data_IF_146001768910
#
_entry.id   IF_146001768910
#
_cell.length_a   1.000
_cell.length_b   1.000
_cell.length_c   1.000
_cell.angle_alpha   90.00
_cell.angle_beta   90.00
_cell.angle_gamma   90.00
#
_symmetry.space_group_name_H-M   'P 1'
#
loop_
_entity.id
_entity.type
_entity.pdbx_description
1 polymer ?
#
# COMPACT_ATOMS: atom_id res chain seq x y z
N UNK A 1 -49.33 -44.59 11.78
CA UNK A 1 -49.04 -43.94 10.52
C UNK A 1 -48.27 -44.82 10.04
N UNK A 2 -48.23 -45.93 8.64
CA UNK A 2 -47.50 -46.85 7.99
C UNK A 2 -46.76 -45.93 6.81
N UNK A 3 -45.58 -45.39 7.75
CA UNK A 3 -44.50 -44.64 6.84
C UNK A 3 -43.98 -45.76 5.74
N UNK A 4 -44.09 -45.48 4.39
CA UNK A 4 -44.01 -46.11 3.40
C UNK A 4 -42.33 -46.14 3.37
N UNK A 5 -42.22 -47.07 3.65
CA UNK A 5 -40.47 -47.75 3.62
C UNK A 5 -39.88 -47.03 2.23
N UNK A 6 -40.43 -46.84 0.81
CA UNK A 6 -40.11 -46.34 0.05
C UNK A 6 -40.27 -44.70 -0.24
N UNK A 7 -40.70 -43.74 0.31
CA UNK A 7 -41.09 -42.36 1.17
C UNK A 7 -39.36 -41.97 1.63
N UNK A 8 -39.24 -42.87 3.45
CA UNK A 8 -37.83 -42.58 4.10
C UNK A 8 -36.48 -43.02 3.02
N UNK A 9 -36.34 -43.72 2.42
CA UNK A 9 -35.60 -44.12 1.03
C UNK A 9 -35.22 -43.18 0.30
N UNK A 10 -36.44 -42.53 0.03
CA UNK A 10 -36.16 -41.07 -1.16
C UNK A 10 -35.91 -40.31 -0.59
N UNK A 11 -36.49 -39.68 0.81
CA UNK A 11 -35.97 -38.52 1.64
C UNK A 11 -34.36 -38.68 2.27
N UNK A 12 -33.91 -39.78 2.71
CA UNK A 12 -32.54 -40.22 2.72
C UNK A 12 -31.51 -39.76 1.60
N UNK A 13 -32.08 -40.31 0.52
CA UNK A 13 -31.33 -40.48 -1.19
C UNK A 13 -30.99 -39.11 -1.15
N UNK A 14 -32.43 -38.25 -0.97
CA UNK A 14 -32.16 -36.69 -1.66
C UNK A 14 -31.53 -35.56 -0.59
N UNK A 15 -31.06 -36.17 0.73
CA UNK A 15 -30.47 -35.61 1.62
C UNK A 15 -29.44 -35.62 1.70
N UNK A 16 -28.58 -36.91 1.45
CA UNK A 16 -27.04 -36.97 0.90
C UNK A 16 -26.99 -36.59 -0.28
N UNK A 17 -27.82 -36.29 -1.18
CA UNK A 17 -27.37 -35.53 -2.67
C UNK A 17 -27.10 -34.14 -2.64
N UNK A 18 -27.73 -33.47 -1.28
CA UNK A 18 -28.14 -32.08 -0.88
C UNK A 18 -26.94 -31.63 0.16
N UNK A 19 -26.21 -32.59 0.72
CA UNK A 19 -25.26 -32.47 1.82
C UNK A 19 -23.70 -32.76 0.56
N UNK A 20 -23.81 -33.62 -0.19
CA UNK A 20 -22.83 -33.63 -0.78
C UNK A 20 -22.19 -32.24 -1.53
N UNK A 21 -23.73 -32.03 -2.58
CA UNK A 21 -23.38 -30.42 -2.94
C UNK A 21 -22.99 -30.07 -2.07
N UNK A 22 -23.51 -29.37 -1.13
CA UNK A 22 -22.85 -28.80 -0.16
C UNK A 22 -21.40 -28.47 0.59
N UNK A 23 -21.37 -29.68 0.80
CA UNK A 23 -19.94 -30.07 0.94
C UNK A 23 -18.71 -29.94 -0.03
N UNK A 24 -19.43 -30.16 -1.17
CA UNK A 24 -18.74 -29.69 -2.57
C UNK A 24 -18.23 -28.40 -2.74
N UNK A 25 -19.30 -27.45 -2.23
CA UNK A 25 -19.48 -25.92 -2.76
C UNK A 25 -18.31 -25.52 -1.48
N UNK A 26 -18.69 -25.95 -0.40
CA UNK A 26 -18.24 -25.45 1.07
C UNK A 26 -16.58 -26.29 0.45
N UNK A 27 -15.78 -27.30 0.13
CA UNK A 27 -14.64 -27.47 -0.28
C UNK A 27 -14.16 -26.62 -1.53
N UNK A 28 -15.06 -26.01 -2.32
CA UNK A 28 -14.78 -25.19 -3.60
C UNK A 28 -14.57 -23.89 -3.22
N UNK A 29 -15.28 -23.28 -2.03
CA UNK A 29 -14.83 -22.34 -0.89
C UNK A 29 -14.05 -22.07 -0.35
N UNK A 30 -13.48 -23.06 0.28
CA UNK A 30 -12.10 -23.64 1.19
C UNK A 30 -10.63 -23.74 0.07
N UNK A 31 -11.11 -24.19 -0.86
CA UNK A 31 -10.09 -24.88 -1.85
C UNK A 31 -9.40 -23.59 -3.03
N UNK A 32 -10.21 -21.95 -3.00
CA UNK A 32 -9.66 -21.06 -3.45
C UNK A 32 -8.62 -20.69 -2.16
N UNK A 33 -8.39 -20.81 -1.09
CA UNK A 33 -8.02 -20.86 -0.09
C UNK A 33 -6.26 -21.31 0.14
N UNK A 34 -6.35 -22.54 -0.88
CA UNK A 34 -5.30 -22.90 -1.00
C UNK A 34 -3.85 -23.26 -1.97
N UNK A 35 -4.02 -22.39 -2.83
CA UNK A 35 -2.74 -21.95 -3.91
C UNK A 35 -1.86 -20.55 -3.09
N UNK A 36 -0.86 -21.84 -2.92
CA UNK A 36 0.14 -21.31 -1.97
C UNK A 36 1.00 -20.26 -2.80
N UNK A 37 -0.07 -18.74 -2.15
CA UNK A 37 1.01 -17.55 -1.78
C UNK A 37 2.79 -18.00 -1.21
N UNK A 38 3.36 -18.73 -1.68
CA UNK A 38 5.27 -18.36 -1.72
C UNK A 38 4.45 -17.05 -2.86
N UNK A 39 4.22 -15.84 -2.59
CA UNK A 39 4.56 -14.97 -3.05
C UNK A 39 6.49 -14.94 -3.62
N UNK A 40 6.78 -15.05 -4.56
CA UNK A 40 7.69 -14.52 -5.05
C UNK A 40 7.41 -13.24 -5.73
N UNK A 41 7.88 -12.44 -5.06
CA UNK A 41 8.17 -11.22 -5.01
C UNK A 41 9.51 -11.24 -4.02
N UNK A 42 10.51 -12.23 -4.41
CA UNK A 42 11.77 -11.92 -4.24
C UNK A 42 12.48 -11.03 -5.28
N UNK A 43 12.24 -9.72 -5.07
CA UNK A 43 13.20 -8.85 -5.54
C UNK A 43 14.59 -8.97 -5.14
N UNK A 44 15.03 -9.65 -5.61
CA UNK A 44 16.37 -10.30 -5.39
C UNK A 44 17.43 -9.59 -5.90
N UNK A 45 17.40 -8.12 -5.00
CA UNK A 45 18.66 -7.39 -5.59
C UNK A 45 20.13 -8.02 -4.73
N UNK A 46 20.27 -8.92 -5.10
CA UNK A 46 21.39 -9.66 -4.88
C UNK A 46 22.70 -8.57 -5.17
N UNK A 47 23.55 -8.37 -4.62
CA UNK A 47 24.67 -7.23 -4.37
C UNK A 47 25.68 -7.96 -5.71
N UNK A 48 25.20 -7.98 -7.06
CA UNK A 48 26.38 -7.64 -7.86
C UNK A 48 26.31 -6.92 -8.54
N UNK A 49 27.44 -5.98 -9.20
CA UNK A 49 27.83 -4.73 -9.48
C UNK A 49 27.75 -5.12 -11.27
N UNK A 50 26.27 -4.98 -11.40
CA UNK A 50 26.27 -4.30 -12.86
C UNK A 50 25.71 -3.32 -13.09
N UNK A 51 26.11 -2.39 -14.40
CA UNK A 51 26.00 -1.18 -14.65
C UNK A 51 24.34 -0.67 -14.72
N UNK A 52 24.20 0.40 -14.36
CA UNK A 52 23.07 1.57 -14.19
C UNK A 52 22.12 1.66 -15.57
N UNK A 53 22.89 1.44 -16.51
CA UNK A 53 21.94 1.27 -17.60
C UNK A 53 21.12 0.45 -18.16
N UNK A 54 21.54 -0.81 -17.90
CA UNK A 54 19.95 -2.27 -17.46
C UNK A 54 19.29 -1.68 -16.39
N UNK A 55 18.66 -1.15 -15.46
CA UNK A 55 18.20 -0.83 -14.81
C UNK A 55 16.67 0.01 -15.41
N UNK A 56 16.90 0.87 -16.55
CA UNK A 56 16.65 1.71 -17.05
C UNK A 56 15.44 1.23 -18.14
N UNK A 57 16.57 0.12 -18.56
CA UNK A 57 15.15 -0.35 -19.71
C UNK A 57 13.74 -1.34 -19.07
N UNK A 58 14.70 -2.14 -18.09
CA UNK A 58 13.56 -2.56 -17.70
C UNK A 58 12.54 -2.41 -16.82
N UNK A 59 12.79 -1.19 -16.46
CA UNK A 59 11.52 -0.82 -15.35
C UNK A 59 10.85 0.09 -16.25
N UNK A 60 11.10 0.70 -17.84
CA UNK A 60 10.12 1.12 -18.12
C UNK A 60 9.16 0.71 -19.71
N UNK A 61 9.50 -0.60 -19.68
CA UNK A 61 8.56 -1.28 -20.39
C UNK A 61 7.52 -2.11 -19.30
N UNK A 62 7.40 -2.18 -18.08
CA UNK A 62 5.97 -2.80 -17.60
C UNK A 62 5.28 -1.47 -16.94
N UNK A 63 5.06 -0.34 -16.95
CA UNK A 63 4.73 0.77 -16.11
C UNK A 63 3.30 1.21 -17.04
N UNK A 64 2.70 0.86 -17.00
CA UNK A 64 1.45 1.12 -17.70
C UNK A 64 1.28 2.70 -17.48
N UNK A 65 1.03 3.09 -18.98
CA UNK A 65 1.23 4.65 -19.88
C UNK A 65 -0.45 5.41 -18.77
N UNK A 66 -1.44 4.61 -18.72
CA UNK A 66 -2.60 5.33 -17.71
C UNK A 66 -2.16 5.38 -15.91
N UNK A 67 -1.47 4.20 -15.64
CA UNK A 67 -1.09 4.64 -14.59
C UNK A 67 0.39 5.86 -14.21
N UNK A 68 1.00 6.14 -15.15
CA UNK A 68 1.45 6.90 -14.70
C UNK A 68 1.07 8.40 -15.13
N UNK A 69 -0.06 8.41 -16.16
CA UNK A 69 -0.77 9.68 -16.05
C UNK A 69 -1.54 9.96 -14.94
N UNK A 70 -2.18 8.67 -14.47
CA UNK A 70 -2.82 9.09 -12.90
C UNK A 70 -2.24 9.58 -11.68
N UNK A 71 -0.56 9.24 -11.96
CA UNK A 71 0.58 9.49 -10.88
C UNK A 71 0.58 11.09 -11.01
N UNK A 72 0.90 11.09 -12.42
CA UNK A 72 1.33 12.77 -12.90
C UNK A 72 -0.13 13.27 -12.09
N UNK A 73 -1.18 12.97 -12.36
CA UNK A 73 -2.62 13.88 -11.73
C UNK A 73 -2.47 14.27 -9.93
N UNK A 74 -2.06 13.00 -9.61
CA UNK A 74 -2.36 12.66 -7.95
C UNK A 74 -0.99 13.64 -7.43
N UNK A 75 0.13 14.04 -8.36
CA UNK A 75 1.33 14.89 -7.73
C UNK A 75 1.06 16.06 -8.40
N UNK A 76 0.46 16.33 -9.16
CA UNK A 76 0.39 18.47 -9.47
C UNK A 76 0.25 18.99 -8.54
N UNK A 77 -0.90 18.99 -7.46
CA UNK A 77 -1.02 18.92 -6.19
C UNK A 77 -0.38 19.58 -5.13
N UNK A 78 0.39 18.59 -5.38
CA UNK A 78 1.94 18.02 -4.36
C UNK A 78 2.95 18.75 -4.49
N UNK A 79 3.60 19.58 -3.53
CA UNK A 79 4.82 19.95 -3.09
C UNK A 79 5.90 19.19 -2.64
N UNK A 80 7.46 19.47 -3.46
CA UNK A 80 8.57 19.09 -2.81
C UNK A 80 9.23 20.14 -1.87
N UNK A 81 8.61 21.53 -2.33
CA UNK A 81 9.75 22.57 -1.75
C UNK A 81 9.34 22.74 -0.22
N UNK A 82 10.25 23.43 0.69
CA UNK A 82 10.48 23.36 1.77
C UNK A 82 9.85 24.88 2.61
N UNK A 83 9.60 25.89 1.45
CA UNK A 83 9.27 26.69 1.59
C UNK A 83 7.94 27.43 1.55
N UNK A 84 6.85 26.16 1.95
CA UNK A 84 5.44 26.30 1.70
C UNK A 84 4.50 26.16 3.12
N UNK A 85 3.38 26.09 3.19
CA UNK A 85 2.51 25.67 4.73
C UNK A 85 2.64 24.77 5.10
N UNK A 86 2.66 25.02 6.70
CA UNK A 86 3.58 23.58 7.41
C UNK A 86 4.52 23.35 7.62
N UNK A 87 5.80 23.82 6.94
CA UNK A 87 7.28 23.89 6.97
C UNK A 87 7.11 24.26 8.95
N UNK A 88 8.34 23.61 9.38
CA UNK A 88 8.70 24.14 10.58
C UNK A 88 7.45 23.27 11.61
N UNK A 89 6.11 22.45 10.90
CA UNK A 89 5.15 22.29 11.70
C UNK A 89 4.43 23.74 12.15
N UNK A 90 4.89 24.99 11.29
CA UNK A 90 3.71 25.73 11.68
C UNK A 90 2.32 25.50 10.98
N UNK A 91 0.73 26.19 11.88
CA UNK A 91 -0.17 25.54 11.32
C UNK A 91 -0.34 25.98 9.93
N UNK A 92 -1.34 25.41 9.14
CA UNK A 92 -1.81 25.83 7.70
C UNK A 92 -3.21 26.65 8.27
N UNK A 93 -3.55 27.50 7.60
CA UNK A 93 -4.29 28.50 7.26
C UNK A 93 -4.75 27.90 6.23
N UNK A 94 -6.55 27.83 6.23
CA UNK A 94 -7.40 27.70 5.24
C UNK A 94 -8.09 28.82 4.86
N UNK A 95 -8.35 29.30 3.37
CA UNK A 95 -9.17 30.12 3.33
C UNK A 95 -11.09 29.98 3.60
N UNK A 96 -11.14 30.50 4.40
CA UNK A 96 -12.86 30.63 4.64
C UNK A 96 -13.65 30.35 3.98
N UNK A 97 -13.47 31.11 2.47
CA UNK A 97 -14.18 30.45 1.44
C UNK A 97 -14.21 28.83 1.05
N UNK A 98 -13.28 27.81 1.63
CA UNK A 98 -12.96 26.46 1.31
C UNK A 98 -14.00 26.03 2.27
N UNK A 99 -14.31 26.41 3.16
CA UNK A 99 -14.68 26.11 4.89
C UNK A 99 -15.35 24.67 3.92
N UNK A 100 -16.47 24.62 3.24
CA UNK A 100 -17.45 23.19 2.95
C UNK A 100 -16.84 22.31 2.26
N UNK A 101 -15.56 22.38 1.40
CA UNK A 101 -14.81 21.72 0.95
C UNK A 101 -14.22 20.67 1.78
N UNK A 102 -13.75 21.44 2.81
CA UNK A 102 -12.87 21.34 3.77
C UNK A 102 -13.58 20.59 5.19
N UNK A 103 -14.66 20.21 5.18
CA UNK A 103 -15.98 19.56 6.09
C UNK A 103 -16.16 18.75 4.89
N UNK A 104 -16.53 18.36 4.00
CA UNK A 104 -16.42 17.39 2.58
C UNK A 104 -15.26 16.20 3.24
N UNK A 105 -13.94 16.51 2.80
CA UNK A 105 -12.91 16.11 2.67
C UNK A 105 -12.51 15.71 4.31
N UNK A 106 -12.64 16.18 5.07
CA UNK A 106 -12.85 15.62 6.41
C UNK A 106 -13.42 14.18 6.72
N UNK A 107 -14.26 14.27 6.55
CA UNK A 107 -15.16 13.28 6.63
C UNK A 107 -14.84 11.77 5.72
N UNK A 108 -13.68 12.16 4.44
CA UNK A 108 -13.25 10.91 3.74
C UNK A 108 -11.80 10.37 4.53
N UNK A 109 -11.39 10.91 5.53
CA UNK A 109 -10.40 10.52 6.35
C UNK A 109 -9.57 10.84 7.77
N UNK A 110 -11.06 11.41 8.18
CA UNK A 110 -11.41 12.16 9.39
C UNK A 110 -9.81 13.14 9.96
N UNK A 111 -9.38 13.80 9.16
CA UNK A 111 -8.45 14.74 9.08
C UNK A 111 -8.87 15.57 7.64
N UNK A 112 -7.99 16.80 8.09
CA UNK A 112 -7.82 18.32 7.38
C UNK A 112 -7.40 17.62 5.90
N UNK A 113 -7.72 16.95 5.20
CA UNK A 113 -6.82 16.15 4.35
C UNK A 113 -6.44 17.37 3.01
N UNK A 114 -7.31 18.98 2.85
CA UNK A 114 -6.70 19.70 2.52
C UNK A 114 -5.33 20.69 3.13
N UNK A 115 -5.78 20.68 4.51
CA UNK A 115 -4.57 21.49 4.95
C UNK A 115 -3.15 20.45 4.66
N UNK A 116 -3.51 18.91 4.53
CA UNK A 116 -2.84 17.75 3.89
C UNK A 116 -2.18 18.08 3.16
N UNK A 117 -2.86 18.22 1.97
CA UNK A 117 -2.55 18.49 0.32
C UNK A 117 -1.43 19.90 0.30
N UNK A 118 -1.78 20.70 0.88
CA UNK A 118 -0.96 22.45 0.99
C UNK A 118 0.22 22.05 1.41
N UNK A 119 0.69 20.86 2.64
CA UNK A 119 1.81 20.86 2.76
C UNK A 119 2.81 19.87 2.25
N UNK A 120 4.00 20.57 2.27
CA UNK A 120 4.99 19.51 1.28
C UNK A 120 5.30 18.04 2.07
N UNK A 121 5.51 17.15 0.42
CA UNK A 121 6.26 15.80 1.03
C UNK A 121 6.89 16.10 1.81
N UNK A 122 8.29 16.99 1.59
CA UNK A 122 9.82 17.35 2.18
C UNK A 122 9.37 18.43 3.22
N UNK A 123 8.66 18.61 3.67
CA UNK A 123 8.39 19.52 4.83
C UNK A 123 9.72 19.06 6.08
N UNK A 124 10.23 19.78 6.87
CA UNK A 124 11.27 19.89 7.90
C UNK A 124 10.12 19.76 9.16
N UNK A 125 10.84 19.15 10.52
CA UNK A 125 10.13 19.53 11.71
C UNK A 125 11.00 19.62 12.50
N UNK A 126 11.16 21.50 13.29
CA UNK A 126 11.57 21.57 14.87
C UNK A 126 12.26 20.12 15.08
N UNK A 127 13.65 19.85 16.07
CA UNK A 127 14.10 18.60 16.84
C UNK A 127 13.14 19.13 18.37
N UNK A 128 12.09 18.26 18.77
CA UNK A 128 11.34 18.32 19.97
C UNK A 128 11.87 17.62 20.95
N UNK A 129 13.01 16.76 20.76
CA UNK A 129 13.93 15.91 21.72
C UNK A 129 14.62 16.20 22.69
N UNK A 130 14.61 15.70 24.01
CA UNK A 130 15.48 16.42 25.30
C UNK A 130 17.19 16.42 24.30
N UNK A 131 17.51 17.81 25.18
CA UNK A 131 19.13 17.19 25.12
C UNK A 131 19.64 16.10 25.12
N UNK A 132 19.45 15.41 26.38
CA UNK A 132 20.04 13.86 26.66
C UNK A 132 19.80 12.63 25.21
N UNK A 133 18.72 13.25 24.84
CA UNK A 133 18.43 12.32 23.71
C UNK A 133 19.50 12.70 22.68
N UNK A 134 19.79 14.08 22.10
CA UNK A 134 20.32 14.50 21.55
C UNK A 134 21.46 14.24 21.31
N UNK A 135 22.25 14.15 22.46
CA UNK A 135 23.50 13.40 22.81
C UNK A 135 23.68 12.11 22.51
N UNK A 136 22.98 11.67 23.07
CA UNK A 136 22.91 10.34 23.25
C UNK A 136 22.58 9.74 21.95
N UNK A 137 22.10 10.75 20.87
CA UNK A 137 22.02 10.10 19.44
C UNK A 137 23.14 10.28 18.50
N UNK A 138 24.57 11.44 19.26
CA UNK A 138 25.43 11.18 18.83
C UNK A 138 26.76 10.46 19.01
N UNK A 139 26.10 9.66 19.94
CA UNK A 139 26.87 8.30 20.69
C UNK A 139 27.10 7.16 19.71
N UNK A 140 25.52 7.13 19.43
CA UNK A 140 25.42 5.29 18.52
C UNK A 140 26.62 5.47 17.45
N UNK A 141 26.94 4.31 17.29
CA UNK A 141 27.36 4.20 16.46
C UNK A 141 26.53 3.25 15.31
N UNK A 142 26.40 3.95 14.03
CA UNK A 142 25.03 3.80 13.24
C UNK A 142 25.77 2.98 12.18
N UNK A 143 27.04 2.64 12.22
CA UNK A 143 27.17 2.05 11.37
C UNK A 143 27.61 0.14 11.70
N UNK A 144 27.17 0.08 13.01
CA UNK A 144 27.32 -1.39 13.56
C UNK A 144 25.82 -1.75 13.43
N UNK A 145 24.96 -0.72 12.83
CA UNK A 145 23.30 -1.48 13.62
C UNK A 145 22.52 -2.40 12.36
N UNK A 146 21.77 -3.00 12.48
CA UNK A 146 21.07 -3.95 11.49
C UNK A 146 20.59 -3.63 10.55
N UNK A 147 20.62 -3.84 9.62
CA UNK A 147 19.73 -3.36 8.48
C UNK A 147 18.41 -3.84 9.08
N UNK A 148 17.14 -2.65 8.56
CA UNK A 148 15.83 -2.98 8.97
C UNK A 148 14.53 -3.12 7.22
N UNK A 149 13.46 -4.17 7.45
CA UNK A 149 12.35 -4.02 6.66
C UNK A 149 11.60 -3.20 7.29
N UNK A 150 11.08 -2.12 6.62
CA UNK A 150 9.92 -1.44 7.04
C UNK A 150 8.80 -1.49 6.43
N UNK A 151 7.39 -1.92 7.14
CA UNK A 151 6.36 -2.05 6.90
C UNK A 151 5.50 -1.28 6.84
N UNK A 152 5.10 -0.24 5.75
CA UNK A 152 3.89 -0.10 5.70
C UNK A 152 2.10 -0.01 5.38
N UNK A 153 1.61 -0.98 6.08
CA UNK A 153 0.03 -1.44 5.87
C UNK A 153 -1.03 0.25 5.87
N UNK A 154 -1.82 -0.16 4.63
CA UNK A 154 -2.54 1.52 4.39
C UNK A 154 -3.74 0.96 4.15
N UNK A 155 -5.16 1.07 4.12
CA UNK A 155 -6.41 1.16 3.87
C UNK A 155 -7.19 2.60 3.32
N UNK A 156 -7.40 2.82 2.14
CA UNK A 156 -7.92 4.02 2.05
C UNK A 156 -7.25 5.56 2.20
N UNK A 157 -5.79 5.55 2.84
CA UNK A 157 -5.27 6.39 3.17
C UNK A 157 -4.89 7.28 2.03
N UNK A 158 -4.75 9.04 2.78
CA UNK A 158 -4.54 10.23 1.69
C UNK A 158 -3.44 10.09 1.25
N UNK A 159 -3.22 10.28 -0.10
CA UNK A 159 -2.17 10.35 -0.98
C UNK A 159 -0.87 11.22 -0.19
N UNK A 160 -0.95 12.54 -0.17
CA UNK A 160 -0.53 13.44 0.74
C UNK A 160 0.03 12.90 1.94
N UNK A 161 -0.52 11.96 2.55
CA UNK A 161 -0.24 11.69 4.35
C UNK A 161 0.90 10.24 3.66
N UNK A 162 0.36 9.40 2.94
CA UNK A 162 0.93 8.16 2.83
C UNK A 162 2.89 8.68 2.22
N UNK A 163 2.68 9.47 0.99
CA UNK A 163 3.98 9.74 0.53
C UNK A 163 4.72 10.66 1.87
N UNK A 164 4.08 11.38 2.42
CA UNK A 164 5.09 12.16 3.32
C UNK A 164 5.85 10.99 4.56
N UNK A 165 4.90 10.15 5.02
CA UNK A 165 5.26 8.82 5.50
C UNK A 165 6.46 8.42 5.00
N UNK A 166 6.51 7.75 3.53
CA UNK A 166 7.50 7.28 2.55
C UNK A 166 8.61 8.32 2.72
N UNK A 167 8.63 9.55 2.14
CA UNK A 167 9.39 10.50 1.97
C UNK A 167 10.09 10.74 3.14
N UNK A 168 9.33 10.70 4.57
CA UNK A 168 9.72 10.81 6.16
C UNK A 168 10.73 9.95 6.36
N UNK A 169 10.59 8.28 5.96
CA UNK A 169 11.33 7.37 6.16
C UNK A 169 12.54 7.50 5.39
N UNK A 170 12.86 7.91 4.55
CA UNK A 170 13.91 7.77 3.68
C UNK A 170 15.26 9.16 4.14
N UNK A 171 14.48 10.06 4.19
CA UNK A 171 14.98 11.63 4.43
C UNK A 171 15.49 11.45 5.84
N UNK A 172 14.96 10.67 6.98
CA UNK A 172 15.11 10.34 8.39
C UNK A 172 16.36 9.44 8.92
N UNK A 173 15.82 8.10 7.62
CA UNK A 173 16.84 7.15 8.10
C UNK A 173 17.99 6.94 7.88
N UNK A 174 19.19 6.47 8.22
CA UNK A 174 20.52 6.22 7.41
C UNK A 174 20.38 5.40 6.08
N UNK A 175 20.56 5.45 4.81
CA UNK A 175 20.18 4.93 4.26
C UNK A 175 20.60 3.48 3.94
N UNK A 176 21.80 3.31 4.14
CA UNK A 176 22.55 1.78 4.78
C UNK A 176 21.66 0.58 5.34
N UNK A 177 20.88 1.59 6.18
CA UNK A 177 20.07 0.34 7.44
C UNK A 177 18.94 -0.09 6.87
N UNK A 178 18.31 0.91 5.69
CA UNK A 178 16.91 0.49 4.85
C UNK A 178 17.36 -0.64 4.11
N UNK A 179 16.92 -1.23 4.22
CA UNK A 179 16.87 -2.68 3.10
C UNK A 179 15.60 -2.88 1.94
N UNK A 180 14.71 -2.64 2.62
CA UNK A 180 13.64 -2.16 1.71
C UNK A 180 12.38 -1.74 2.41
N UNK A 181 11.36 -1.14 1.67
CA UNK A 181 10.17 -0.22 2.21
C UNK A 181 9.25 -1.32 1.89
N UNK A 182 8.02 -1.92 2.39
CA UNK A 182 7.17 -2.68 2.03
C UNK A 182 5.84 -2.13 2.04
N UNK A 183 5.17 -1.66 0.82
CA UNK A 183 4.04 -1.30 1.25
C UNK A 183 2.90 -2.25 0.91
N UNK A 184 1.67 -2.48 2.02
CA UNK A 184 0.75 -3.33 1.87
C UNK A 184 -0.67 -2.91 1.84
N UNK A 185 -1.49 -2.98 0.63
CA UNK A 185 -2.86 -2.43 0.78
C UNK A 185 -3.43 -3.33 1.42
N UNK A 186 -4.55 -2.91 2.49
CA UNK A 186 -5.41 -3.68 3.11
C UNK A 186 -6.86 -3.56 2.44
N UNK A 187 -7.21 -3.82 1.04
CA UNK A 187 -7.94 -3.23 0.04
C UNK A 187 -8.58 -2.19 -0.11
N UNK A 188 -7.83 -0.97 -0.40
CA UNK A 188 -8.48 0.02 -0.63
C UNK A 188 -9.49 0.20 -1.90
N UNK A 189 -10.08 0.96 -1.39
CA UNK A 189 -11.25 1.26 -2.58
C UNK A 189 -11.20 2.35 -3.24
N UNK A 190 -10.06 3.16 -3.12
CA UNK A 190 -9.41 4.02 -4.19
C UNK A 190 -8.57 3.53 -5.11
N UNK A 191 -9.18 4.68 -6.47
CA UNK A 191 -8.21 3.48 -7.92
C UNK A 191 -7.20 4.04 -8.08
N UNK A 192 -6.48 5.05 -7.24
CA UNK A 192 -5.59 5.08 -7.33
C UNK A 192 -3.97 4.79 -6.75
N UNK A 193 -4.55 3.50 -5.97
CA UNK A 193 -3.60 2.60 -5.13
C UNK A 193 -3.61 1.44 -6.09
N UNK A 194 -4.33 0.86 -7.53
CA UNK A 194 -3.71 0.22 -8.21
C UNK A 194 -2.70 0.43 -9.31
N UNK A 195 -1.34 0.32 -9.07
CA UNK A 195 -0.91 -0.07 -9.73
C UNK A 195 -1.28 -1.74 -10.41
N UNK A 196 -2.53 -1.96 -11.16
CA UNK A 196 -2.79 -2.98 -12.10
C UNK A 196 -1.07 -3.43 -12.71
N UNK A 197 -0.90 -4.64 -11.78
CA UNK A 197 0.02 -5.49 -13.15
C UNK A 197 -1.46 -6.63 -13.29
N UNK A 198 -1.98 -5.84 -15.05
CA UNK A 198 -2.69 -6.82 -15.68
C UNK A 198 -1.95 -7.80 -16.26
N UNK A 199 -2.07 -8.95 -15.93
CA UNK A 199 -1.01 -10.24 -15.68
C UNK A 199 -1.88 -10.60 -17.33
N UNK A 200 -1.59 -10.37 -18.14
CA UNK A 200 -1.83 -10.46 -19.07
C UNK A 200 -1.25 -11.91 -19.80
N UNK A 201 -3.02 -13.04 -19.63
CA UNK A 201 -2.76 -14.19 -20.16
C UNK A 201 -3.00 -14.81 -21.33
N UNK A 202 -1.96 -14.03 -22.30
CA UNK A 202 -2.05 -14.58 -23.50
C UNK A 202 -0.03 -14.83 -23.63
N UNK A 203 -0.52 -16.63 -23.07
CA UNK A 203 0.26 -17.65 -24.20
C UNK A 203 -0.48 -18.67 -24.19
N UNK A 204 -0.53 -18.34 -25.82
CA UNK A 204 -0.96 -20.19 -26.37
C UNK A 204 -1.90 -20.53 -26.99
N UNK A 205 -2.85 -19.89 -27.31
CA UNK A 205 -3.99 -20.83 -28.26
C UNK A 205 -3.55 -20.32 -29.49
N UNK A 206 -2.25 -20.79 -30.69
CA UNK A 206 -2.36 -21.16 -31.89
C UNK A 206 -0.72 -22.27 -32.12
N UNK A 207 -1.91 -23.13 -33.44
CA UNK A 207 -0.38 -24.19 -33.86
C UNK A 207 -0.27 -25.01 -33.48
#
# INVERSE_FOLDING_TARGET
MRLRVGVCRAIVLTSLIWMMIDVIILFYFLDTGNGRIASKVAVKLRGDRRSEDDLRVQANDFVDREAVEELGILLKNLTFERNGPGEMGSAVIIDPSQQEERIRKFKENEFDVMASNLISINRALPDYRSSKCREAARKYDVTTLPTVSIIIVFHNEAWSTLLRTIHSVVNRSPLHLIKEVILIDDLSNRSYVFVKSEVNNNIAASS
#
